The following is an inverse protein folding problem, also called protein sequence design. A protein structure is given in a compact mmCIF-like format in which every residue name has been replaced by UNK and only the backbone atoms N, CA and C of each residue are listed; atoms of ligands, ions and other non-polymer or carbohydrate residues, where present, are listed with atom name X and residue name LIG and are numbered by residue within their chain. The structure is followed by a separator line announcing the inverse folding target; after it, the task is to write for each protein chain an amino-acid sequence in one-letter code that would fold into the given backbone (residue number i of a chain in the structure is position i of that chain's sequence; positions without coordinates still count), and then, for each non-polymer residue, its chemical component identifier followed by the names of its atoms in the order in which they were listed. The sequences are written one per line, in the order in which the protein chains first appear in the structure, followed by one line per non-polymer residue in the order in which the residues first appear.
data_IF_421768913246
#
_entry.id   IF_421768913246
#
_cell.length_a   1.000
_cell.length_b   1.000
_cell.length_c   1.000
_cell.angle_alpha   90.00
_cell.angle_beta   90.00
_cell.angle_gamma   90.00
#
_symmetry.space_group_name_H-M   'P 1'
#
loop_
_entity.id
_entity.type
_entity.pdbx_description
1 polymer ?
#
# COMPACT_ATOMS: atom_id res chain seq x y z
N UNK A 1 4.04 -77.84 -32.36
CA UNK A 1 2.21 -77.66 -32.07
C UNK A 1 1.59 -76.05 -32.82
N UNK A 2 1.10 -76.83 -33.73
CA UNK A 2 0.74 -75.49 -34.55
C UNK A 2 -0.80 -75.31 -33.36
N UNK A 3 -0.71 -73.58 -33.52
CA UNK A 3 -2.21 -72.84 -33.44
C UNK A 3 -2.62 -71.70 -34.82
N UNK A 4 -3.69 -71.84 -35.45
CA UNK A 4 -4.23 -71.47 -36.56
C UNK A 4 -4.99 -70.07 -36.13
N UNK A 5 -5.25 -69.16 -36.83
CA UNK A 5 -6.18 -68.42 -36.94
C UNK A 5 -7.90 -68.72 -36.25
N UNK A 6 -8.42 -68.30 -35.86
CA UNK A 6 -9.35 -67.06 -36.74
C UNK A 6 -11.06 -66.67 -36.45
N UNK A 7 -11.76 -65.57 -35.62
CA UNK A 7 -13.12 -65.09 -36.94
C UNK A 7 -13.31 -63.91 -35.78
N UNK A 8 -12.55 -62.54 -37.15
CA UNK A 8 -14.28 -61.97 -37.65
C UNK A 8 -15.01 -61.52 -37.31
N UNK A 9 -15.07 -59.83 -37.57
CA UNK A 9 -16.20 -58.67 -37.35
C UNK A 9 -16.46 -58.33 -36.34
N UNK A 10 -17.23 -57.37 -36.17
CA UNK A 10 -17.87 -55.98 -37.17
C UNK A 10 -17.22 -55.09 -37.20
N UNK A 11 -16.92 -54.08 -38.11
CA UNK A 11 -16.76 -52.70 -38.57
C UNK A 11 -18.38 -52.01 -37.96
N UNK A 12 -18.04 -50.96 -37.06
CA UNK A 12 -19.25 -49.82 -37.00
C UNK A 12 -18.45 -48.57 -37.19
N UNK A 13 -18.39 -48.29 -38.34
CA UNK A 13 -18.07 -46.53 -38.77
C UNK A 13 -19.40 -45.97 -38.43
N UNK A 14 -18.97 -45.14 -37.53
CA UNK A 14 -20.27 -43.96 -37.52
C UNK A 14 -19.31 -42.42 -37.00
N UNK A 15 -19.41 -41.65 -38.33
CA UNK A 15 -18.86 -40.30 -38.24
C UNK A 15 -19.43 -39.60 -37.09
N UNK A 16 -18.88 -38.67 -36.67
CA UNK A 16 -19.37 -37.97 -35.60
C UNK A 16 -18.36 -36.90 -35.76
N UNK A 17 -18.17 -35.93 -36.57
CA UNK A 17 -17.33 -34.95 -36.91
C UNK A 17 -18.30 -33.66 -36.56
N UNK A 18 -18.31 -33.21 -35.13
CA UNK A 18 -19.09 -32.08 -34.39
C UNK A 18 -18.52 -30.87 -33.98
N UNK A 19 -18.30 -29.69 -35.00
CA UNK A 19 -18.09 -28.35 -34.22
C UNK A 19 -16.96 -28.00 -33.43
N UNK A 20 -15.87 -27.71 -34.75
CA UNK A 20 -14.70 -26.70 -33.94
C UNK A 20 -15.84 -24.81 -34.67
N UNK A 21 -16.48 -24.46 -33.82
CA UNK A 21 -16.66 -23.10 -33.69
C UNK A 21 -16.93 -22.57 -32.36
N UNK A 22 -15.66 -22.02 -32.05
CA UNK A 22 -16.15 -20.83 -30.67
C UNK A 22 -14.73 -19.79 -31.17
N UNK A 23 -15.40 -19.11 -32.63
CA UNK A 23 -14.54 -18.00 -31.99
C UNK A 23 -15.28 -16.61 -31.13
N UNK A 24 -14.33 -17.22 -29.48
CA UNK A 24 -14.36 -15.84 -28.92
C UNK A 24 -13.59 -14.69 -29.32
N UNK A 25 -14.43 -13.29 -29.40
CA UNK A 25 -14.12 -12.36 -29.39
C UNK A 25 -13.03 -12.21 -28.19
N UNK A 26 -12.28 -11.62 -28.24
CA UNK A 26 -11.46 -11.31 -27.49
C UNK A 26 -10.13 -10.16 -27.90
N UNK A 27 -10.85 -8.67 -28.39
CA UNK A 27 -9.97 -7.63 -28.43
C UNK A 27 -9.37 -7.34 -27.26
N UNK A 28 -7.66 -7.61 -26.82
CA UNK A 28 -6.93 -7.29 -26.09
C UNK A 28 -6.47 -5.79 -26.31
N UNK A 29 -7.93 -4.72 -26.22
CA UNK A 29 -7.27 -3.47 -25.54
C UNK A 29 -7.27 -3.36 -24.75
N UNK A 30 -5.84 -3.59 -23.78
CA UNK A 30 -5.65 -3.15 -22.55
C UNK A 30 -5.65 -1.90 -22.79
N UNK A 31 -6.24 -1.02 -21.75
CA UNK A 31 -6.08 0.26 -21.83
C UNK A 31 -5.18 0.29 -21.21
N UNK A 32 -3.61 1.23 -21.42
CA UNK A 32 -3.19 1.64 -20.72
C UNK A 32 -3.43 3.22 -20.34
N UNK A 33 -4.50 2.76 -19.62
CA UNK A 33 -4.73 4.27 -18.82
C UNK A 33 -3.97 4.67 -17.42
N UNK A 34 -2.91 4.99 -17.59
CA UNK A 34 -2.57 5.72 -16.75
C UNK A 34 -3.40 6.53 -16.02
N UNK A 35 -3.88 6.15 -15.30
CA UNK A 35 -4.74 7.07 -14.13
C UNK A 35 -3.48 7.25 -13.31
N UNK A 36 -2.76 8.36 -13.56
CA UNK A 36 -2.10 9.22 -12.19
C UNK A 36 -3.24 9.33 -11.66
N UNK A 37 -2.77 8.59 -10.33
CA UNK A 37 -4.54 8.42 -9.23
C UNK A 37 -4.35 10.17 -8.96
N UNK A 38 -5.15 10.84 -8.82
CA UNK A 38 -5.26 12.42 -8.88
C UNK A 38 -4.93 12.33 -7.32
N UNK A 39 -3.65 13.15 -7.39
CA UNK A 39 -2.78 13.51 -6.03
C UNK A 39 -3.95 13.87 -4.99
N UNK A 40 -4.56 12.93 -3.97
CA UNK A 40 -5.59 13.35 -2.97
C UNK A 40 -5.25 14.55 -2.47
N UNK A 41 -5.76 15.84 -2.52
CA UNK A 41 -5.92 16.93 -1.61
C UNK A 41 -5.38 16.78 -0.70
N UNK A 42 -4.59 17.62 -0.47
CA UNK A 42 -4.20 17.55 1.74
C UNK A 42 -5.47 18.00 1.70
N UNK A 43 -6.14 16.84 3.25
CA UNK A 43 -7.11 17.77 3.85
C UNK A 43 -6.57 19.15 4.67
N UNK A 44 -7.71 19.83 4.92
CA UNK A 44 -7.71 21.37 5.10
C UNK A 44 -8.17 21.25 6.82
N UNK A 45 -8.21 20.10 7.53
CA UNK A 45 -8.50 19.93 8.80
C UNK A 45 -7.61 19.42 10.10
N UNK A 46 -7.46 19.54 11.13
CA UNK A 46 -6.53 18.74 11.82
C UNK A 46 -6.97 16.91 11.83
N UNK A 47 -8.28 16.87 12.34
CA UNK A 47 -8.74 15.52 12.30
C UNK A 47 -9.05 14.87 11.13
N UNK A 48 -8.81 15.15 10.23
CA UNK A 48 -8.90 15.17 8.88
C UNK A 48 -7.79 14.91 7.90
N UNK A 49 -6.89 15.05 8.80
CA UNK A 49 -5.08 15.24 8.62
C UNK A 49 -4.76 13.59 9.26
N UNK A 50 -4.95 13.61 10.87
CA UNK A 50 -5.10 12.29 10.88
C UNK A 50 -6.15 11.31 10.68
N UNK A 51 -7.39 11.14 9.91
CA UNK A 51 -7.78 10.30 9.49
C UNK A 51 -7.17 9.44 8.51
N UNK A 52 -6.35 10.51 7.57
CA UNK A 52 -5.59 10.26 6.28
C UNK A 52 -4.18 9.69 7.02
N UNK A 53 -3.63 10.08 7.80
CA UNK A 53 -2.02 9.63 8.96
C UNK A 53 -2.86 7.71 8.80
N UNK A 54 -3.91 8.07 9.65
CA UNK A 54 -4.31 6.66 9.74
C UNK A 54 -4.59 5.64 8.85
N UNK A 55 -5.12 6.35 7.82
CA UNK A 55 -5.35 5.28 6.63
C UNK A 55 -4.10 5.04 5.99
N UNK A 56 -2.79 5.80 5.80
CA UNK A 56 -1.58 5.51 5.58
C UNK A 56 -1.28 4.38 6.15
N UNK A 57 -1.11 4.88 7.67
CA UNK A 57 -0.34 3.90 8.58
C UNK A 57 -0.70 2.32 8.09
N UNK A 58 -2.25 1.95 8.34
CA UNK A 58 -2.83 0.86 7.82
C UNK A 58 -2.29 0.11 6.77
N UNK A 59 -2.46 0.83 5.22
CA UNK A 59 -1.25 0.44 4.19
C UNK A 59 -0.18 -0.19 4.54
N UNK A 60 0.48 0.57 5.38
CA UNK A 60 1.62 0.20 5.97
C UNK A 60 1.95 -1.06 6.64
N UNK A 61 1.12 -1.22 7.58
CA UNK A 61 1.04 -2.32 8.30
C UNK A 61 0.37 -3.47 7.26
N UNK A 62 -0.16 -3.27 6.52
CA UNK A 62 -0.83 -4.65 5.49
C UNK A 62 0.33 -4.82 4.51
N UNK A 63 1.33 -4.34 3.96
CA UNK A 63 2.11 -4.12 3.20
C UNK A 63 3.21 -5.11 3.90
N UNK A 64 3.30 -4.74 4.91
CA UNK A 64 4.69 -5.69 5.93
C UNK A 64 4.19 -6.84 6.22
N UNK A 65 2.70 -7.32 6.45
CA UNK A 65 2.19 -8.41 6.52
C UNK A 65 2.17 -9.24 4.92
N UNK A 66 1.87 -8.17 4.23
CA UNK A 66 1.86 -9.16 3.00
C UNK A 66 3.73 -8.79 1.95
N UNK A 67 4.49 -8.55 2.91
CA UNK A 67 5.87 -8.53 2.26
C UNK A 67 6.21 -7.62 1.07
N UNK A 68 5.17 -6.73 0.96
CA UNK A 68 5.37 -5.87 -0.36
C UNK A 68 6.17 -4.98 0.05
N UNK A 69 7.15 -5.26 0.49
CA UNK A 69 7.68 -3.58 1.21
C UNK A 69 8.52 -2.68 0.03
N UNK A 70 8.45 -3.16 -0.96
CA UNK A 70 8.84 -1.54 -2.15
C UNK A 70 7.53 -0.50 -2.27
N UNK A 71 6.43 -1.13 -1.67
CA UNK A 71 5.10 0.27 -1.84
C UNK A 71 5.17 0.84 -0.37
N UNK A 72 5.33 0.59 0.25
CA UNK A 72 5.96 1.48 2.03
C UNK A 72 6.26 2.51 2.00
N UNK A 73 7.21 3.16 0.94
CA UNK A 73 7.77 4.22 0.64
C UNK A 73 6.50 5.48 0.09
N UNK A 74 5.69 5.33 -0.64
CA UNK A 74 4.49 5.74 -1.52
C UNK A 74 3.62 6.26 0.04
N UNK A 75 3.33 5.03 0.78
CA UNK A 75 2.57 5.55 2.30
C UNK A 75 2.97 6.68 3.35
N UNK A 76 4.75 6.28 3.27
CA UNK A 76 5.44 6.96 4.31
C UNK A 76 5.57 8.33 3.73
N UNK A 77 5.80 8.68 1.94
CA UNK A 77 5.65 9.86 1.86
C UNK A 77 4.69 10.75 1.90
N UNK A 78 3.33 10.30 2.07
CA UNK A 78 2.21 10.52 2.30
C UNK A 78 1.96 10.92 3.47
N UNK A 79 2.15 10.17 4.65
CA UNK A 79 2.50 10.57 6.01
C UNK A 79 2.90 11.37 6.42
N UNK A 80 4.30 11.74 6.09
CA UNK A 80 4.95 13.03 6.07
C UNK A 80 4.56 14.20 4.89
N UNK A 81 3.85 14.24 4.18
CA UNK A 81 3.03 15.43 3.41
C UNK A 81 1.81 15.90 4.48
N UNK A 82 1.26 14.85 4.70
CA UNK A 82 0.09 14.91 5.74
C UNK A 82 0.35 15.67 6.71
N UNK A 83 1.54 15.08 7.51
CA UNK A 83 1.65 15.70 8.76
C UNK A 83 2.67 17.29 8.89
N UNK A 84 3.28 17.77 7.50
CA UNK A 84 4.14 18.61 7.60
C UNK A 84 2.81 19.80 7.09
N UNK A 85 1.45 19.53 6.57
CA UNK A 85 1.13 20.22 6.56
C UNK A 85 -0.15 20.45 8.33
N UNK A 86 0.71 20.23 9.17
CA UNK A 86 -0.45 20.28 10.55
C UNK A 86 0.13 21.95 10.97
N UNK A 87 1.54 22.21 11.09
CA UNK A 87 1.68 23.29 11.14
C UNK A 87 0.56 24.85 10.71
N UNK A 88 0.34 25.13 9.36
CA UNK A 88 -0.33 25.76 8.96
C UNK A 88 -2.01 25.64 9.86
N UNK A 89 -2.45 24.77 10.36
CA UNK A 89 -3.93 24.57 11.02
C UNK A 89 -3.38 24.85 12.58
N UNK A 90 -2.66 24.65 13.22
CA UNK A 90 -1.90 24.42 14.66
C UNK A 90 -1.99 25.84 15.09
N UNK A 91 -2.78 26.71 14.84
CA UNK A 91 -2.94 28.12 15.37
C UNK A 91 -3.08 28.53 16.99
N UNK A 92 -3.79 27.70 17.80
CA UNK A 92 -3.75 27.47 18.69
C UNK A 92 -2.90 27.00 20.08
N UNK A 93 -1.88 26.06 19.06
CA UNK A 93 -0.66 25.44 19.84
C UNK A 93 -0.34 26.67 20.18
N UNK A 94 0.57 26.33 22.07
CA UNK A 94 1.87 27.23 22.70
C UNK A 94 3.15 26.76 21.63
N UNK A 95 4.11 28.09 22.11
CA UNK A 95 5.15 28.13 21.26
C UNK A 95 6.14 27.40 21.38
N UNK A 96 6.06 26.49 22.97
CA UNK A 96 6.66 25.46 23.51
C UNK A 96 5.98 23.85 22.25
N UNK A 97 4.81 23.92 22.27
CA UNK A 97 4.42 22.78 21.44
C UNK A 97 4.50 22.89 19.64
N UNK A 98 4.28 24.54 19.39
CA UNK A 98 5.05 24.54 18.31
C UNK A 98 6.04 24.00 17.92
N UNK A 99 7.05 24.10 18.53
CA UNK A 99 8.59 23.52 18.48
C UNK A 99 9.01 22.20 18.70
N UNK A 100 8.14 22.34 19.45
CA UNK A 100 8.28 20.94 19.52
C UNK A 100 7.20 20.01 18.62
N UNK A 101 6.31 20.14 17.52
CA UNK A 101 6.01 19.77 16.40
C UNK A 101 7.01 19.84 15.79
N UNK A 102 7.91 20.93 14.72
CA UNK A 102 8.36 21.31 14.00
C UNK A 102 9.51 20.32 14.58
N UNK A 103 10.12 19.82 15.81
CA UNK A 103 11.05 19.16 15.96
C UNK A 103 10.80 17.31 15.45
N UNK A 104 9.50 17.30 15.95
CA UNK A 104 9.10 15.86 15.08
C UNK A 104 8.65 16.09 13.77
N UNK A 105 8.33 17.15 13.04
CA UNK A 105 8.25 16.89 11.78
C UNK A 105 9.32 16.40 10.82
N UNK A 106 10.38 17.18 11.63
CA UNK A 106 11.81 16.55 11.03
C UNK A 106 12.14 15.03 11.25
N UNK A 107 11.69 14.80 11.78
CA UNK A 107 11.60 13.08 12.23
C UNK A 107 11.18 12.02 11.75
N UNK A 108 9.93 12.57 11.20
CA UNK A 108 8.84 12.11 10.22
C UNK A 108 10.01 12.24 9.21
N UNK A 109 10.33 13.29 8.55
CA UNK A 109 10.59 13.16 7.14
C UNK A 109 11.86 12.06 6.84
N UNK A 110 12.85 12.36 8.26
CA UNK A 110 13.80 11.56 8.01
C UNK A 110 13.37 9.76 7.89
N UNK A 111 12.20 9.46 8.85
CA UNK A 111 11.73 8.14 9.00
C UNK A 111 11.12 7.54 7.80
N UNK A 112 10.04 8.51 6.98
CA UNK A 112 10.18 8.16 5.64
C UNK A 112 10.96 7.91 4.92
N UNK A 113 11.94 8.80 4.68
CA UNK A 113 13.04 8.60 3.65
C UNK A 113 14.27 6.84 3.92
N UNK A 114 13.88 6.81 5.36
CA UNK A 114 14.37 5.16 5.83
C UNK A 114 14.01 4.30 5.39
N UNK A 115 12.48 4.45 5.74
CA UNK A 115 11.31 3.54 5.11
C UNK A 115 11.13 3.04 3.35
N UNK A 116 11.50 4.18 2.81
CA UNK A 116 11.94 4.12 1.55
C UNK A 116 13.10 3.53 1.21
N UNK A 117 14.22 3.56 1.65
CA UNK A 117 16.02 2.45 1.30
C UNK A 117 15.35 0.88 2.20
N UNK A 118 15.03 1.03 3.33
CA UNK A 118 14.85 -0.76 3.53
C UNK A 118 13.51 -1.15 2.89
N UNK A 119 12.84 -0.43 2.54
CA UNK A 119 11.86 -0.84 1.59
C UNK A 119 12.24 -1.77 0.34
N UNK A 120 13.23 -0.48 -0.40
CA UNK A 120 13.98 -0.69 -2.01
C UNK A 120 15.26 -1.99 -1.49
N UNK A 121 15.70 -2.03 -0.44
CA UNK A 121 16.69 -2.83 -0.02
C UNK A 121 15.76 -4.06 0.10
N UNK A 122 14.52 -4.65 0.55
CA UNK A 122 13.70 -5.47 0.77
C UNK A 122 14.44 -5.74 2.55
N UNK A 123 14.77 -4.81 2.97
CA UNK A 123 15.12 -5.12 4.74
C UNK A 123 13.82 -4.84 5.33
N UNK A 124 13.61 -6.41 5.62
CA UNK A 124 12.29 -6.31 6.53
C UNK A 124 12.25 -5.59 7.80
N UNK A 125 13.02 -6.67 8.47
CA UNK A 125 13.61 -5.85 9.94
C UNK A 125 13.55 -4.53 10.03
N UNK A 126 14.53 -3.88 9.54
CA UNK A 126 14.99 -2.75 9.30
C UNK A 126 13.55 -1.73 8.81
N UNK A 127 12.89 -2.25 8.06
CA UNK A 127 11.32 -1.46 7.68
C UNK A 127 10.18 -1.79 8.52
N UNK A 128 10.29 -2.14 9.43
CA UNK A 128 9.76 -2.88 10.65
C UNK A 128 10.36 -1.69 11.78
N UNK A 129 11.38 -1.96 11.99
CA UNK A 129 12.11 -0.77 13.20
C UNK A 129 12.03 0.73 12.64
N UNK A 130 11.95 0.38 11.82
CA UNK A 130 11.60 2.18 11.33
C UNK A 130 10.22 2.77 11.55
N UNK A 131 9.21 2.09 11.03
CA UNK A 131 7.97 1.86 10.65
C UNK A 131 7.63 2.09 12.41
N UNK A 132 7.91 1.30 13.71
CA UNK A 132 7.00 1.63 15.01
C UNK A 132 8.15 3.24 15.27
N UNK A 133 9.38 3.66 14.90
CA UNK A 133 9.59 4.53 15.11
C UNK A 133 8.50 5.68 14.66
N UNK A 134 8.46 5.50 13.71
CA UNK A 134 7.34 6.87 12.88
C UNK A 134 6.16 6.53 13.63
N UNK A 135 5.55 5.56 13.90
CA UNK A 135 4.56 5.60 14.80
C UNK A 135 4.22 6.26 16.10
N UNK A 136 5.38 6.08 16.72
CA UNK A 136 6.04 6.91 18.12
C UNK A 136 5.88 8.24 18.26
N UNK A 137 6.52 8.46 16.76
CA UNK A 137 6.43 10.37 16.93
C UNK A 137 5.31 10.99 16.26
N UNK A 138 4.16 9.69 15.32
CA UNK A 138 3.08 10.22 15.31
C UNK A 138 2.39 9.97 16.64
N UNK A 139 2.35 9.44 17.31
CA UNK A 139 2.04 9.59 18.85
C UNK A 139 1.90 10.77 19.30
N UNK A 140 3.27 11.14 19.59
CA UNK A 140 3.60 12.10 20.09
C UNK A 140 3.29 13.60 19.84
N UNK A 141 3.11 13.83 18.21
CA UNK A 141 2.77 14.94 17.76
C UNK A 141 1.20 14.57 17.52
N UNK A 142 0.46 13.90 17.99
CA UNK A 142 -0.88 13.91 18.19
C UNK A 142 -1.49 13.98 19.35
N UNK A 143 -0.65 13.53 20.63
CA UNK A 143 -1.14 14.44 21.62
C UNK A 143 -0.83 15.76 21.57
N UNK A 144 0.00 16.63 20.99
CA UNK A 144 -0.29 18.23 20.80
C UNK A 144 -1.72 18.66 20.45
N UNK A 145 -2.74 18.00 20.44
CA UNK A 145 -3.97 18.22 19.60
C UNK A 145 -5.04 17.60 20.98
N UNK A 146 -4.57 17.07 21.82
CA UNK A 146 -5.88 16.18 22.65
C UNK A 146 -5.87 17.07 23.64
N UNK A 147 -7.24 17.55 24.10
CA UNK A 147 -7.44 18.17 25.55
C UNK A 147 -6.98 17.61 26.27
N UNK A 148 -5.62 17.82 27.20
CA UNK A 148 -5.60 17.40 28.37
C UNK A 148 -3.76 16.48 28.19
N UNK A 149 -2.81 17.29 27.47
CA UNK A 149 -1.71 16.91 27.64
C UNK A 149 -1.02 17.47 29.06
N UNK A 150 -0.76 16.55 30.65
CA UNK A 150 -0.23 17.43 31.45
C UNK A 150 1.05 17.91 31.53
N UNK A 151 1.14 19.16 31.60
CA UNK A 151 2.78 19.92 31.34
C UNK A 151 3.65 19.38 32.71
#
# INVERSE_FOLDING_TARGET
MKYMAALKQKRYFWLGLIASVLLVCGYSQAFADSTEEPAQSIPKTIPAIWEAIDKHGASINQALSDNHLTSIHEHAFAIRDLANALPALSKDLSEEQKKTLQQNLSYVGQLATRLDKTGDANDKEGTEANWQKLQKVLAQLRALYTPNAPN
#
